data_IF_411106543592
#
_entry.id   IF_411106543592
#
_cell.length_a   1.000
_cell.length_b   1.000
_cell.length_c   1.000
_cell.angle_alpha   90.00
_cell.angle_beta   90.00
_cell.angle_gamma   90.00
#
_symmetry.space_group_name_H-M   'P 1'
#
loop_
_entity.id
_entity.type
_entity.pdbx_description
1 polymer ?
#
# COMPACT_ATOMS: atom_id res chain seq x y z
N UNK A 1 -12.96 -22.40 -12.65
CA UNK A 1 -12.24 -21.89 -11.64
C UNK A 1 -12.62 -20.93 -10.73
N UNK A 2 -13.26 -21.18 -9.59
CA UNK A 2 -14.37 -20.60 -9.29
C UNK A 2 -13.57 -19.05 -8.26
N UNK A 3 -14.66 -17.89 -8.32
CA UNK A 3 -14.43 -16.75 -8.15
C UNK A 3 -13.98 -15.95 -6.81
N UNK A 4 -13.18 -16.33 -5.77
CA UNK A 4 -12.79 -15.77 -4.63
C UNK A 4 -11.33 -15.21 -4.11
N UNK A 5 -10.56 -14.30 -4.34
CA UNK A 5 -9.57 -13.95 -3.73
C UNK A 5 -10.24 -12.62 -4.02
N UNK A 6 -10.76 -11.85 -2.58
CA UNK A 6 -11.25 -10.69 -2.31
C UNK A 6 -11.82 -9.51 -3.01
N UNK A 7 -12.44 -9.04 -3.66
CA UNK A 7 -12.91 -7.62 -3.76
C UNK A 7 -12.33 -7.03 -2.64
N UNK A 8 -11.95 -6.36 -1.98
CA UNK A 8 -11.55 -5.17 -1.04
C UNK A 8 -10.28 -4.66 -1.40
N UNK A 9 -10.56 -3.53 -1.33
CA UNK A 9 -9.80 -2.01 -0.54
C UNK A 9 -9.02 -1.23 -1.30
N UNK A 10 -8.56 -1.78 -3.19
CA UNK A 10 -7.40 -0.99 -3.56
C UNK A 10 -7.14 -0.85 -4.82
N UNK A 11 -8.14 -0.18 -5.28
CA UNK A 11 -7.94 0.16 -6.91
C UNK A 11 -6.73 0.88 -7.51
N UNK A 12 -5.96 0.02 -7.26
CA UNK A 12 -4.16 0.69 -7.29
C UNK A 12 -3.73 1.65 -6.11
N UNK A 13 -2.70 2.05 -5.29
CA UNK A 13 -1.99 2.60 -4.74
C UNK A 13 -2.04 4.10 -5.21
N UNK A 14 -2.03 4.14 -6.43
CA UNK A 14 -1.67 5.11 -7.58
C UNK A 14 -3.50 5.95 -7.31
N UNK A 15 -4.70 5.11 -7.40
CA UNK A 15 -6.03 5.73 -7.21
C UNK A 15 -6.05 6.72 -5.85
N UNK A 16 -5.84 5.72 -4.84
CA UNK A 16 -5.68 6.61 -3.98
C UNK A 16 -5.15 7.85 -3.86
N UNK A 17 -3.87 7.83 -4.49
CA UNK A 17 -2.92 8.44 -4.19
C UNK A 17 -3.76 9.81 -4.51
N UNK A 18 -4.07 9.53 -6.17
CA UNK A 18 -4.59 10.66 -6.56
C UNK A 18 -6.01 11.53 -6.12
N UNK A 19 -6.70 10.76 -5.34
CA UNK A 19 -7.80 11.02 -4.41
C UNK A 19 -7.14 11.74 -3.51
N UNK A 20 -6.31 11.35 -2.30
CA UNK A 20 -5.82 12.22 -1.49
C UNK A 20 -5.34 13.62 -1.88
N UNK A 21 -4.47 14.00 -2.85
CA UNK A 21 -3.69 14.55 -3.36
C UNK A 21 -4.96 15.70 -3.84
N UNK A 22 -5.76 15.19 -4.36
CA UNK A 22 -7.08 16.42 -4.71
C UNK A 22 -8.26 16.75 -3.59
N UNK A 23 -8.03 15.95 -2.62
CA UNK A 23 -8.25 16.50 -1.38
C UNK A 23 -7.28 17.61 -0.46
N UNK A 24 -6.22 17.25 -0.73
CA UNK A 24 -5.47 18.49 -0.37
C UNK A 24 -5.39 19.89 -1.19
N UNK A 25 -5.38 20.11 -2.26
CA UNK A 25 -5.42 20.83 -3.30
C UNK A 25 -7.28 21.50 -3.02
N UNK A 26 -7.94 20.44 -2.93
CA UNK A 26 -9.28 21.09 -2.14
C UNK A 26 -8.92 22.07 -1.05
N UNK A 27 -8.03 21.41 -0.16
CA UNK A 27 -8.31 22.24 1.28
C UNK A 27 -7.25 23.40 1.23
N UNK A 28 -6.12 23.09 0.15
CA UNK A 28 -5.23 24.17 0.00
C UNK A 28 -6.36 25.61 -0.89
N UNK A 29 -6.97 25.27 -1.87
CA UNK A 29 -8.16 26.52 -2.32
C UNK A 29 -9.15 26.82 -1.33
N UNK A 30 -9.63 25.79 -0.31
CA UNK A 30 -10.13 26.43 0.91
C UNK A 30 -9.59 27.12 1.64
N UNK A 31 -8.62 27.58 1.67
CA UNK A 31 -7.29 28.33 2.26
C UNK A 31 -6.75 27.60 3.57
N UNK A 32 -6.92 26.34 3.70
CA UNK A 32 -6.35 25.27 4.78
C UNK A 32 -4.75 24.41 4.15
N UNK A 33 -4.11 24.69 3.37
CA UNK A 33 -3.04 24.18 2.67
C UNK A 33 -2.93 22.87 3.96
N UNK A 34 -2.64 21.51 2.89
CA UNK A 34 -1.96 20.72 4.08
C UNK A 34 -0.93 20.27 3.48
N UNK A 35 0.13 20.17 4.40
CA UNK A 35 1.55 19.93 4.33
C UNK A 35 1.93 18.33 3.70
N UNK A 36 2.78 18.37 2.74
CA UNK A 36 2.53 17.52 1.95
C UNK A 36 3.12 16.04 3.08
N UNK A 37 3.67 16.07 4.00
CA UNK A 37 3.74 15.17 5.60
C UNK A 37 2.80 14.72 6.14
N UNK A 38 1.63 16.17 6.14
CA UNK A 38 0.68 15.05 7.01
C UNK A 38 -0.59 14.94 5.66
N UNK A 39 -0.33 15.05 4.32
CA UNK A 39 -1.21 14.82 3.29
C UNK A 39 -0.53 13.05 3.20
N UNK A 40 0.88 12.70 3.22
CA UNK A 40 1.36 11.46 3.99
C UNK A 40 0.91 10.69 4.57
N UNK A 41 0.45 11.63 5.83
CA UNK A 41 0.07 10.34 7.38
C UNK A 41 -1.30 10.51 7.16
N UNK A 42 -2.21 11.03 6.42
CA UNK A 42 -3.46 10.53 6.16
C UNK A 42 -3.74 9.64 4.80
N UNK A 43 -2.47 9.75 3.94
CA UNK A 43 -2.78 8.51 3.27
C UNK A 43 -2.65 7.17 4.05
N UNK A 44 -1.33 6.99 4.52
CA UNK A 44 -1.01 5.83 5.27
C UNK A 44 -2.56 5.61 6.11
N UNK A 45 -2.75 6.54 7.34
CA UNK A 45 -4.02 6.21 8.10
C UNK A 45 -5.10 5.93 7.41
N UNK A 46 -5.32 5.68 5.99
CA UNK A 46 -6.58 5.49 5.30
C UNK A 46 -6.11 4.15 4.35
N UNK A 47 -5.02 3.62 4.57
CA UNK A 47 -4.94 2.45 3.96
C UNK A 47 -5.04 1.24 4.77
N UNK A 48 -4.89 1.80 6.12
CA UNK A 48 -5.51 0.62 6.81
C UNK A 48 -4.29 -0.57 7.32
N UNK A 49 -4.40 -1.72 8.55
CA UNK A 49 -3.49 -2.29 8.70
C UNK A 49 -2.44 -2.91 7.89
N UNK A 50 -2.81 -3.51 6.72
CA UNK A 50 -1.99 -4.23 5.28
C UNK A 50 -0.82 -3.25 5.10
N UNK A 51 -0.77 -1.43 5.58
CA UNK A 51 0.15 -0.51 5.22
C UNK A 51 0.89 -0.32 6.53
N UNK A 52 0.23 -0.87 7.70
CA UNK A 52 1.10 -0.40 8.79
C UNK A 52 2.56 -0.68 8.80
N UNK A 53 3.20 -1.64 8.25
CA UNK A 53 4.82 -1.50 8.09
C UNK A 53 5.14 -0.35 7.29
N UNK A 54 4.23 -0.12 6.42
CA UNK A 54 4.69 1.18 6.02
C UNK A 54 4.99 2.65 6.71
N UNK A 55 3.43 2.83 6.96
CA UNK A 55 3.18 4.19 8.18
C UNK A 55 4.39 4.19 9.04
N UNK A 56 5.23 2.96 9.74
CA UNK A 56 6.18 2.70 10.78
C UNK A 56 7.49 2.95 9.75
N UNK A 57 7.67 2.76 8.82
CA UNK A 57 8.91 2.79 7.96
C UNK A 57 8.83 4.67 7.21
N UNK A 58 7.78 5.29 7.24
CA UNK A 58 7.98 6.39 7.34
C UNK A 58 7.75 7.34 8.71
N UNK A 59 7.19 7.07 9.62
CA UNK A 59 6.89 7.39 10.80
C UNK A 59 8.63 7.47 11.72
N UNK A 60 9.14 6.50 11.20
CA UNK A 60 10.43 6.21 11.57
C UNK A 60 11.44 6.82 11.15
N UNK A 61 11.19 7.47 9.82
CA UNK A 61 12.15 8.30 9.03
C UNK A 61 12.12 9.88 9.79
N UNK A 62 12.84 10.56 10.20
CA UNK A 62 12.69 11.66 10.77
C UNK A 62 12.88 12.41 9.41
N UNK A 63 13.03 11.96 8.15
CA UNK A 63 13.49 12.47 7.19
C UNK A 63 12.41 13.44 6.79
N UNK A 64 12.13 14.40 6.11
CA UNK A 64 10.75 15.12 4.66
C UNK A 64 10.78 14.07 3.90
N UNK A 65 9.86 13.28 4.36
CA UNK A 65 9.43 12.05 3.11
C UNK A 65 8.56 13.00 2.07
N UNK A 66 9.20 12.59 0.84
CA UNK A 66 8.29 13.21 -0.33
C UNK A 66 7.01 12.52 -0.43
N UNK A 67 6.33 12.88 -1.14
CA UNK A 67 4.80 12.52 -1.41
C UNK A 67 5.58 11.10 -2.46
N UNK A 68 6.53 11.38 -3.29
CA UNK A 68 7.16 10.31 -4.41
C UNK A 68 7.58 9.15 -3.90
N UNK A 69 8.47 9.75 -2.72
CA UNK A 69 9.24 8.23 -1.96
C UNK A 69 7.96 7.61 -1.17
N UNK A 70 7.10 8.09 -0.92
CA UNK A 70 5.63 7.43 -0.03
C UNK A 70 5.54 6.81 -1.21
N UNK A 71 4.85 6.88 -2.48
CA UNK A 71 4.23 6.20 -3.25
C UNK A 71 5.56 5.10 -3.90
N UNK A 72 6.81 5.19 -4.12
CA UNK A 72 7.39 4.55 -3.82
C UNK A 72 7.39 3.55 -3.28
N UNK A 73 7.87 3.53 -1.60
CA UNK A 73 7.53 2.63 -0.89
C UNK A 73 6.17 1.48 -0.73
N UNK A 74 5.17 2.23 -0.83
CA UNK A 74 3.64 1.89 -0.92
C UNK A 74 3.75 0.77 -2.50
N UNK A 75 4.38 1.08 -3.31
CA UNK A 75 4.35 0.14 -4.96
C UNK A 75 5.05 -1.04 -4.31
N UNK A 76 6.57 -0.46 -3.58
CA UNK A 76 7.37 -1.73 -3.39
C UNK A 76 6.23 -2.82 -2.15
N UNK A 77 5.48 -2.35 -1.71
CA UNK A 77 5.16 -3.00 -0.49
C UNK A 77 4.30 -3.87 -1.41
N UNK A 78 3.39 -3.49 -2.12
CA UNK A 78 2.41 -3.58 -3.35
C UNK A 78 2.99 -5.25 -4.02
N UNK A 79 4.14 -4.91 -4.17
CA UNK A 79 4.92 -6.01 -5.22
C UNK A 79 5.32 -6.81 -4.19
N UNK A 80 6.08 -6.55 -2.85
CA UNK A 80 6.48 -7.68 -2.28
C UNK A 80 5.27 -8.44 -1.47
N UNK A 81 3.94 -8.12 -1.35
CA UNK A 81 2.29 -8.91 -1.38
C UNK A 81 2.23 -9.49 -2.10
N UNK A 82 2.15 -8.88 -3.86
CA UNK A 82 2.17 -10.28 -4.40
C UNK A 82 3.04 -11.01 -4.54
N UNK A 83 4.27 -11.21 -4.20
CA UNK A 83 5.48 -12.16 -4.68
C UNK A 83 5.16 -12.83 -3.35
N UNK A 84 4.96 -12.41 -2.15
CA UNK A 84 4.57 -13.09 -0.68
C UNK A 84 3.63 -14.29 -0.93
N UNK A 85 2.44 -13.49 -2.17
CA UNK A 85 1.48 -14.06 -2.26
C UNK A 85 1.59 -15.21 -3.70
N UNK A 86 2.29 -15.24 -4.28
CA UNK A 86 2.91 -16.14 -5.33
C UNK A 86 3.74 -17.28 -4.34
N UNK A 87 4.82 -16.78 -3.71
CA UNK A 87 5.41 -17.90 -2.73
C UNK A 87 4.67 -18.76 -2.51
N UNK A 88 3.32 -18.01 -1.53
CA UNK A 88 2.30 -19.17 -0.94
C UNK A 88 2.14 -20.28 -1.45
N UNK A 89 1.76 -19.58 -3.21
CA UNK A 89 1.33 -20.96 -3.96
C UNK A 89 2.17 -22.18 -4.50
N UNK A 90 3.55 -21.94 -4.37
CA UNK A 90 4.73 -22.80 -4.12
C UNK A 90 4.34 -23.88 -3.22
N UNK A 91 4.72 -23.92 -1.64
CA UNK A 91 4.70 -24.39 -0.55
C UNK A 91 3.66 -25.58 -0.66
N UNK A 92 1.98 -25.07 -1.63
CA UNK A 92 0.87 -26.11 -1.73
C UNK A 92 1.09 -26.96 -2.73
N UNK A 93 2.52 -26.97 -3.67
CA UNK A 93 2.23 -27.63 -4.92
C UNK A 93 3.46 -29.17 -4.55
N UNK A 94 4.44 -28.05 -3.64
CA UNK A 94 5.87 -29.28 -3.33
C UNK A 94 5.38 -30.76 -2.28
N UNK A 95 4.03 -30.43 -1.57
CA UNK A 95 3.89 -31.52 -0.70
C UNK A 95 2.74 -32.59 -1.36
N UNK A 96 2.58 -32.24 -2.66
CA UNK A 96 1.64 -33.35 -3.23
C UNK A 96 2.82 -34.21 -4.39
N UNK A 97 3.97 -33.91 -4.18
CA UNK A 97 5.11 -34.39 -5.38
C UNK A 97 5.82 -35.46 -4.36
N UNK A 98 5.53 -35.96 -3.01
CA UNK A 98 6.98 -36.90 -2.32
C UNK A 98 5.92 -38.29 -2.10
N UNK A 99 4.90 -38.88 -2.55
CA UNK A 99 3.85 -39.93 -2.47
C UNK A 99 3.32 -40.39 -3.68
N UNK A 100 4.61 -41.28 -4.25
CA UNK A 100 4.19 -42.44 -5.14
C UNK A 100 5.81 -42.69 -5.29
N UNK A 101 5.92 -43.50 -4.33
CA UNK A 101 7.17 -44.93 -4.26
C UNK A 101 6.38 -46.27 -4.18
#
# INVERSE_FOLDING_TARGET
>A
MQLQTSKKNVSSVSEYFIKMKCIADNLSIAGNPVTEENLVLYLLAGMGSDYDPVMVNVTARTNNLTLHEVNALLFNHESRMEQLAAAANIETQNSINVNYA
#
